data_IF_154167876446
#
_entry.id   IF_154167876446
#
_cell.length_a   1.000
_cell.length_b   1.000
_cell.length_c   1.000
_cell.angle_alpha   90.00
_cell.angle_beta   90.00
_cell.angle_gamma   90.00
#
_symmetry.space_group_name_H-M   'P 1'
#
loop_
_entity.id
_entity.type
_entity.pdbx_description
1 polymer ?
#
# COMPACT_ATOMS: atom_id res chain seq x y z
N UNK A 1 -3.93 23.90 13.94
CA UNK A 1 -3.12 22.80 13.95
C UNK A 1 -4.43 21.48 12.96
N UNK A 2 -4.50 21.24 11.53
CA UNK A 2 -5.38 20.38 10.61
C UNK A 2 -4.94 19.00 10.40
N UNK A 3 -3.77 18.83 11.21
CA UNK A 3 -2.88 17.05 10.89
C UNK A 3 -4.06 16.02 11.84
N UNK A 4 -4.76 16.54 12.17
CA UNK A 4 -5.85 15.40 12.99
C UNK A 4 -7.16 15.29 12.31
N UNK A 5 -7.23 15.81 10.89
CA UNK A 5 -8.43 15.93 10.43
C UNK A 5 -8.74 14.59 9.62
N UNK A 6 -7.71 13.76 9.24
CA UNK A 6 -7.85 12.62 8.60
C UNK A 6 -8.29 11.69 8.75
N UNK A 7 -8.86 10.51 9.15
CA UNK A 7 -9.86 9.05 8.92
C UNK A 7 -9.48 8.07 7.79
N UNK A 8 -9.44 7.33 8.42
CA UNK A 8 -9.11 6.33 7.22
C UNK A 8 -10.27 4.50 7.72
N UNK A 9 -11.26 4.69 6.48
CA UNK A 9 -12.35 3.63 7.11
C UNK A 9 -11.88 2.19 6.76
N UNK A 10 -11.71 1.17 6.64
CA UNK A 10 -10.95 -0.15 6.11
C UNK A 10 -12.13 -1.03 5.80
N UNK A 11 -12.11 -1.92 4.82
CA UNK A 11 -13.30 -2.63 4.45
C UNK A 11 -11.88 -3.91 3.89
N UNK A 12 -12.17 -4.62 4.10
CA UNK A 12 -11.73 -6.34 4.02
C UNK A 12 -12.76 -7.41 3.18
N UNK A 13 -12.52 -8.26 1.77
CA UNK A 13 -13.22 -9.15 1.25
C UNK A 13 -12.30 -10.14 1.30
N UNK A 14 -12.50 -11.49 1.69
CA UNK A 14 -11.80 -12.55 1.46
C UNK A 14 -12.07 -13.07 0.46
N UNK A 15 -11.12 -13.94 -0.66
CA UNK A 15 -11.17 -14.16 -1.87
C UNK A 15 -10.73 -15.49 -1.58
N UNK A 16 -11.90 -16.97 -1.67
CA UNK A 16 -11.41 -17.92 -1.26
C UNK A 16 -10.93 -18.18 -2.60
N UNK A 17 -10.98 -18.52 -3.76
CA UNK A 17 -10.18 -18.86 -5.11
C UNK A 17 -9.17 -18.83 -5.10
N UNK A 18 -8.71 -17.20 -4.24
CA UNK A 18 -7.35 -16.65 -4.50
C UNK A 18 -6.25 -16.75 -3.48
N UNK A 19 -7.19 -17.52 -2.08
CA UNK A 19 -6.50 -17.15 -0.88
C UNK A 19 -6.19 -16.08 -0.69
N UNK A 20 -6.59 -14.88 -1.08
CA UNK A 20 -5.95 -13.81 -0.47
C UNK A 20 -7.51 -12.50 0.19
N UNK A 21 -7.17 -11.77 0.48
CA UNK A 21 -7.84 -10.60 0.90
C UNK A 21 -7.89 -9.68 0.46
N UNK A 22 -8.96 -8.85 -0.32
CA UNK A 22 -8.86 -7.80 -1.07
C UNK A 22 -9.16 -6.86 0.43
N UNK A 23 -8.32 -5.49 -0.08
CA UNK A 23 -8.93 -4.40 0.94
C UNK A 23 -8.88 -3.37 0.38
N UNK A 24 -9.31 -2.60 0.84
CA UNK A 24 -10.18 -1.10 0.70
C UNK A 24 -10.19 -0.43 1.86
N UNK A 25 -9.65 1.12 1.52
CA UNK A 25 -9.70 1.93 2.29
C UNK A 25 -9.67 3.03 2.25
N UNK A 26 -11.20 3.76 2.80
CA UNK A 26 -11.80 5.26 2.13
C UNK A 26 -10.99 6.31 3.26
N UNK A 27 -10.18 7.40 2.30
CA UNK A 27 -10.05 8.39 3.36
C UNK A 27 -10.98 9.67 3.09
N UNK A 28 -11.46 9.91 4.23
CA UNK A 28 -12.19 11.19 4.67
C UNK A 28 -11.27 12.39 4.97
N UNK A 29 -11.76 13.58 5.00
CA UNK A 29 -11.08 14.47 5.96
C UNK A 29 -12.47 15.82 6.46
N UNK A 30 -11.95 16.48 7.35
CA UNK A 30 -12.84 17.46 7.31
C UNK A 30 -11.71 18.65 7.00
N UNK A 31 -13.09 19.26 5.79
CA UNK A 31 -12.02 20.11 5.10
C UNK A 31 -12.08 21.49 5.86
N UNK A 32 -12.95 22.19 6.37
CA UNK A 32 -12.86 23.34 7.21
C UNK A 32 -13.64 23.47 8.89
N UNK A 33 -12.80 24.26 9.74
CA UNK A 33 -13.80 24.03 11.11
C UNK A 33 -15.04 24.09 11.59
N UNK A 34 -15.86 24.23 10.09
CA UNK A 34 -17.00 23.97 10.88
C UNK A 34 -17.96 22.83 10.47
N UNK A 35 -16.86 22.02 9.37
CA UNK A 35 -17.15 20.28 9.37
C UNK A 35 -16.88 19.69 10.33
N UNK A 36 -16.11 20.45 11.00
CA UNK A 36 -15.08 19.36 12.36
C UNK A 36 -16.61 19.62 13.32
N UNK A 37 -17.11 20.94 13.86
CA UNK A 37 -18.29 21.16 14.57
C UNK A 37 -19.29 20.65 14.06
N UNK A 38 -19.59 19.95 12.72
CA UNK A 38 -20.88 19.62 12.38
C UNK A 38 -20.54 18.11 11.99
N UNK A 39 -19.33 17.57 12.88
CA UNK A 39 -19.48 16.31 12.39
C UNK A 39 -19.55 15.30 11.03
N UNK A 40 -18.71 16.47 9.85
CA UNK A 40 -19.17 16.49 8.49
C UNK A 40 -17.63 15.58 7.61
N UNK A 41 -17.62 14.34 7.59
CA UNK A 41 -16.75 14.16 6.51
C UNK A 41 -17.04 14.29 4.93
N UNK A 42 -15.59 14.72 4.21
CA UNK A 42 -15.49 14.78 2.97
C UNK A 42 -14.67 13.57 2.32
N UNK A 43 -15.27 12.95 1.63
CA UNK A 43 -14.24 11.87 0.97
C UNK A 43 -13.14 12.54 0.06
N UNK A 44 -12.24 12.17 0.38
CA UNK A 44 -11.05 12.84 -0.68
C UNK A 44 -9.85 11.75 -1.12
N UNK A 45 -10.24 10.46 -1.10
CA UNK A 45 -9.15 9.18 -1.68
C UNK A 45 -9.78 8.33 -1.10
N UNK A 46 -8.49 7.06 -1.77
CA UNK A 46 -8.95 5.82 -1.66
C UNK A 46 -7.31 4.91 -1.60
N UNK A 47 -7.51 3.90 -0.37
CA UNK A 47 -6.02 2.92 -0.68
C UNK A 47 -6.79 1.72 -1.23
N UNK A 48 -5.74 0.77 -1.64
CA UNK A 48 -6.37 -0.14 -2.40
C UNK A 48 -4.73 -1.17 -1.96
N UNK A 49 -5.34 -2.19 -1.26
CA UNK A 49 -3.93 -3.57 -1.16
C UNK A 49 -4.49 -4.95 -0.97
N UNK A 50 -3.74 -5.70 -1.12
CA UNK A 50 -4.29 -6.84 -0.71
C UNK A 50 -3.34 -7.95 0.51
N UNK A 51 -3.62 -8.59 1.27
CA UNK A 51 -3.16 -9.52 2.26
C UNK A 51 -2.72 -11.16 1.49
N UNK A 52 -1.77 -11.46 1.38
CA UNK A 52 -1.58 -12.57 1.50
C UNK A 52 -0.71 -13.45 2.54
N UNK A 53 -1.82 -14.12 3.38
CA UNK A 53 -0.84 -15.20 4.47
C UNK A 53 -0.31 -16.27 3.77
N UNK A 54 1.43 -16.23 4.07
CA UNK A 54 1.88 -17.22 2.82
C UNK A 54 1.85 -18.29 3.25
N UNK A 55 1.58 -18.74 5.01
CA UNK A 55 1.28 -19.69 5.11
C UNK A 55 0.43 -20.86 4.71
N UNK A 56 -0.76 -20.17 4.16
CA UNK A 56 -2.02 -21.11 3.70
C UNK A 56 -1.68 -21.39 2.22
N UNK A 57 -0.09 -21.15 1.70
CA UNK A 57 0.16 -21.54 0.00
C UNK A 57 1.03 -22.75 0.55
N UNK A 58 1.01 -23.57 -0.88
CA UNK A 58 1.57 -24.89 -0.87
C UNK A 58 2.97 -24.82 -1.00
N UNK A 59 3.46 -23.82 -1.51
CA UNK A 59 4.21 -23.00 -1.96
C UNK A 59 4.85 -21.35 -3.16
N UNK A 60 5.87 -21.29 -2.75
CA UNK A 60 5.95 -19.78 -3.66
C UNK A 60 5.17 -19.89 -4.54
N UNK A 61 5.24 -20.87 -5.41
CA UNK A 61 4.52 -20.51 -7.02
C UNK A 61 3.40 -20.61 -6.72
N UNK A 62 2.57 -21.12 -6.00
CA UNK A 62 1.13 -20.96 -6.05
C UNK A 62 0.45 -19.51 -5.14
N UNK A 63 1.32 -18.50 -4.86
CA UNK A 63 1.36 -17.35 -4.17
C UNK A 63 1.35 -16.65 -5.30
N UNK A 64 2.76 -16.67 -6.43
CA UNK A 64 2.74 -16.12 -7.47
C UNK A 64 1.71 -16.21 -8.44
N UNK A 65 0.99 -17.72 -8.77
CA UNK A 65 0.15 -17.47 -9.58
C UNK A 65 -1.69 -16.82 -9.12
N UNK A 66 -1.35 -16.53 -7.81
CA UNK A 66 -2.82 -15.66 -7.17
C UNK A 66 -2.57 -14.49 -7.18
N UNK A 67 -0.98 -14.18 -7.51
CA UNK A 67 -0.87 -12.86 -7.69
C UNK A 67 -1.06 -12.53 -8.80
N UNK A 68 -0.51 -13.24 -10.21
CA UNK A 68 -0.88 -12.94 -11.38
C UNK A 68 -2.15 -12.92 -12.05
N UNK A 69 -3.05 -13.45 -11.39
CA UNK A 69 -4.62 -13.93 -11.69
C UNK A 69 -4.76 -12.45 -11.14
N UNK A 70 -4.08 -11.13 -10.60
CA UNK A 70 -4.76 -10.78 -9.68
C UNK A 70 -4.58 -9.14 -10.88
N UNK A 71 -2.83 -9.35 -11.10
CA UNK A 71 -2.15 -8.28 -12.35
C UNK A 71 -1.08 -8.71 -11.94
N UNK A 72 -0.48 -8.09 -12.99
CA UNK A 72 1.09 -8.21 -13.51
C UNK A 72 1.90 -7.91 -12.88
N UNK A 73 1.34 -6.47 -12.03
CA UNK A 73 1.92 -5.45 -11.07
C UNK A 73 2.29 -6.28 -9.55
N UNK A 74 0.83 -7.00 -9.62
CA UNK A 74 0.95 -7.65 -8.40
C UNK A 74 1.82 -9.28 -8.53
N UNK A 75 1.60 -9.70 -9.21
CA UNK A 75 2.76 -10.72 -9.69
C UNK A 75 4.26 -10.32 -9.44
N UNK A 76 4.48 -9.46 -10.21
CA UNK A 76 5.72 -8.32 -10.23
C UNK A 76 6.56 -8.23 -8.69
N UNK A 77 5.70 -7.85 -7.55
CA UNK A 77 5.75 -7.61 -6.59
C UNK A 77 6.17 -8.37 -5.61
N UNK A 78 5.20 -10.04 -5.96
CA UNK A 78 5.28 -11.04 -5.09
C UNK A 78 6.76 -12.10 -5.12
N UNK A 79 6.87 -12.23 -6.98
CA UNK A 79 7.68 -12.78 -7.50
C UNK A 79 9.15 -12.22 -6.56
N UNK A 80 9.74 -10.36 -7.01
CA UNK A 80 10.50 -10.31 -6.36
C UNK A 80 10.80 -10.01 -4.96
N UNK A 81 9.77 -10.38 -4.09
CA UNK A 81 9.51 -10.05 -2.96
C UNK A 81 10.59 -11.99 -2.75
N UNK A 82 9.98 -13.06 -3.27
CA UNK A 82 9.79 -14.27 -2.86
C UNK A 82 10.87 -14.85 -3.50
N UNK A 83 11.91 -14.14 -4.67
CA UNK A 83 12.77 -14.93 -5.62
C UNK A 83 13.83 -13.76 -5.33
N UNK A 84 13.98 -12.82 -4.50
CA UNK A 84 15.26 -11.85 -4.66
C UNK A 84 16.03 -12.38 -3.45
N UNK A 85 17.63 -12.22 -4.00
CA UNK A 85 19.06 -12.41 -2.67
C UNK A 85 18.64 -10.85 -1.91
N UNK A 86 17.72 -10.40 -0.98
CA UNK A 86 17.59 -9.50 -0.46
C UNK A 86 17.65 -9.85 1.09
N UNK A 87 18.12 -10.83 1.56
CA UNK A 87 17.96 -11.22 2.96
C UNK A 87 16.36 -11.11 3.91
N UNK A 88 15.56 -11.17 3.20
CA UNK A 88 14.14 -11.20 3.81
C UNK A 88 14.18 -12.89 3.49
N UNK A 89 14.29 -13.44 4.63
CA UNK A 89 14.05 -14.95 4.74
C UNK A 89 12.63 -15.21 5.04
N UNK A 90 11.51 -15.12 4.30
CA UNK A 90 10.41 -15.61 4.35
C UNK A 90 10.53 -17.26 3.82
N UNK A 91 11.57 -17.61 3.96
CA UNK A 91 11.64 -19.52 4.25
C UNK A 91 10.55 -19.91 5.01
N UNK A 92 10.37 -19.37 6.10
CA UNK A 92 8.78 -19.85 6.91
C UNK A 92 7.58 -18.89 7.02
N UNK A 93 7.53 -18.68 6.20
CA UNK A 93 6.39 -17.74 5.74
C UNK A 93 5.99 -16.95 6.51
N UNK A 94 5.38 -15.59 6.09
CA UNK A 94 4.75 -14.43 6.30
C UNK A 94 3.47 -13.81 6.12
N UNK A 95 3.24 -12.75 6.85
CA UNK A 95 1.71 -12.28 6.51
C UNK A 95 2.48 -10.62 5.79
N UNK A 96 1.91 -10.67 4.45
CA UNK A 96 2.41 -9.92 3.38
C UNK A 96 0.85 -9.05 2.57
N UNK A 97 1.34 -7.81 3.25
CA UNK A 97 0.56 -6.73 2.64
C UNK A 97 1.74 -6.48 1.39
N UNK A 98 0.71 -6.10 -0.16
CA UNK A 98 0.81 -5.53 -1.21
C UNK A 98 -0.02 -4.02 -0.87
N UNK A 99 0.50 -2.86 -1.01
CA UNK A 99 -0.16 -1.97 -1.51
C UNK A 99 -0.01 -1.58 -3.41
N UNK A 100 -1.31 -1.41 -3.87
CA UNK A 100 -1.46 -1.33 -5.27
C UNK A 100 -1.45 -0.11 -5.27
N UNK A 101 -2.29 0.55 -4.88
CA UNK A 101 -2.54 2.61 -4.78
C UNK A 101 -2.78 2.64 -3.68
N UNK A 102 -2.47 4.30 -4.05
CA UNK A 102 -3.50 5.36 -3.34
C UNK A 102 -3.74 6.33 -4.10
N UNK A 103 -4.97 6.43 -4.11
CA UNK A 103 -5.68 7.94 -4.62
C UNK A 103 -5.87 8.89 -3.87
N UNK A 104 -5.96 10.27 -4.27
CA UNK A 104 -6.62 11.70 -3.99
C UNK A 104 -7.06 12.22 -4.76
N UNK A 105 -8.34 13.22 -4.57
CA UNK A 105 -8.45 14.02 -5.56
C UNK A 105 -7.77 15.13 -5.49
N UNK A 106 -7.24 15.20 -6.81
CA UNK A 106 -6.42 16.57 -7.09
C UNK A 106 -6.87 17.81 -6.15
N UNK A 107 -7.57 18.13 -6.26
CA UNK A 107 -7.69 19.64 -5.30
C UNK A 107 -7.45 19.38 -4.01
N UNK A 108 -7.58 17.76 -3.50
CA UNK A 108 -6.78 18.25 -2.00
C UNK A 108 -5.74 17.72 -1.88
N UNK A 109 -4.78 17.55 -2.93
CA UNK A 109 -3.84 16.88 -3.11
C UNK A 109 -2.46 17.84 -2.60
N UNK A 110 -1.79 17.26 -1.26
CA UNK A 110 -0.45 17.67 -0.63
C UNK A 110 0.84 17.26 -0.08
N UNK A 111 1.67 17.21 0.09
CA UNK A 111 2.91 16.39 -0.06
C UNK A 111 2.64 15.92 1.70
N UNK A 112 2.16 16.18 2.22
CA UNK A 112 1.96 16.16 3.82
C UNK A 112 0.83 14.96 3.87
N UNK A 113 -0.35 15.44 3.12
CA UNK A 113 -1.26 14.58 3.10
C UNK A 113 -1.34 13.46 2.83
N UNK A 114 -0.24 13.21 1.78
CA UNK A 114 0.34 11.69 1.36
C UNK A 114 1.19 11.03 2.42
N UNK A 115 2.24 11.62 3.41
CA UNK A 115 2.74 10.95 4.39
C UNK A 115 2.07 10.86 5.48
N UNK A 116 1.04 11.40 5.87
CA UNK A 116 0.21 11.30 6.86
C UNK A 116 -0.76 9.99 6.41
N UNK A 117 -1.43 9.75 5.52
CA UNK A 117 -1.88 8.76 4.82
C UNK A 117 -1.26 7.37 5.00
N UNK A 118 -0.36 7.48 4.02
CA UNK A 118 0.95 6.49 3.92
C UNK A 118 1.46 6.16 6.09
N UNK A 119 1.70 6.99 6.71
CA UNK A 119 2.03 6.15 7.85
C UNK A 119 0.39 6.11 8.62
N UNK A 120 -0.51 6.45 8.48
CA UNK A 120 -1.82 5.73 9.14
C UNK A 120 -2.37 4.45 8.76
N UNK A 121 -1.72 4.13 6.85
CA UNK A 121 -1.75 2.65 6.57
C UNK A 121 -0.40 1.84 7.51
N UNK A 122 0.62 2.60 7.52
CA UNK A 122 1.51 1.35 8.02
C UNK A 122 1.09 1.30 9.56
N UNK A 123 0.66 2.17 10.26
CA UNK A 123 -0.09 2.08 11.51
C UNK A 123 -0.81 0.60 11.52
N UNK A 124 -2.21 0.76 10.69
CA UNK A 124 -3.33 0.02 10.43
C UNK A 124 -2.23 -1.54 9.98
N UNK A 125 -1.15 -1.88 9.09
CA UNK A 125 -0.88 -2.61 8.95
C UNK A 125 -0.18 -3.57 9.88
N UNK A 126 0.50 -2.65 11.07
CA UNK A 126 1.30 -3.06 12.38
C UNK A 126 0.61 -3.62 13.06
N UNK A 127 -1.06 -2.84 13.43
CA UNK A 127 -1.82 -3.25 14.14
C UNK A 127 -2.33 -4.87 14.02
N UNK A 128 -2.78 -4.86 12.56
CA UNK A 128 -2.84 -6.33 12.23
C UNK A 128 -1.66 -7.00 12.48
N UNK A 129 -0.62 -6.79 12.57
CA UNK A 129 0.60 -8.08 12.60
C UNK A 129 1.18 -8.27 11.30
N UNK A 130 0.80 -7.28 10.09
CA UNK A 130 1.71 -7.77 9.06
C UNK A 130 3.20 -7.97 9.07
N UNK A 131 3.89 -8.55 8.36
CA UNK A 131 5.46 -8.91 8.50
C UNK A 131 5.66 -7.82 7.35
N UNK A 132 5.36 -7.77 6.39
CA UNK A 132 5.81 -6.97 5.26
C UNK A 132 4.93 -6.13 4.54
N UNK A 133 4.95 -4.91 4.07
CA UNK A 133 4.52 -4.16 3.06
C UNK A 133 5.64 -4.11 1.60
N UNK A 134 4.69 -4.42 0.78
CA UNK A 134 5.73 -4.18 -0.54
C UNK A 134 4.83 -3.19 -1.69
N UNK A 135 5.55 -2.72 -2.02
CA UNK A 135 5.01 -1.96 -3.33
C UNK A 135 6.22 -1.50 -4.69
N UNK A 136 4.86 -1.51 -5.78
CA UNK A 136 5.72 -0.64 -6.37
C UNK A 136 6.04 0.66 -6.36
N UNK A 137 7.14 1.48 -6.37
CA UNK A 137 7.33 2.69 -6.12
C UNK A 137 7.58 3.32 -7.68
N UNK A 138 6.68 3.70 -8.39
CA UNK A 138 6.29 4.50 -9.55
C UNK A 138 6.75 5.93 -9.51
N UNK A 139 7.28 6.70 -9.74
CA UNK A 139 7.26 8.00 -10.13
C UNK A 139 5.49 8.52 -10.47
N UNK A 140 4.97 9.39 -9.75
CA UNK A 140 3.55 9.83 -10.14
C UNK A 140 3.19 10.28 -11.49
N UNK A 141 2.19 9.23 -12.31
CA UNK A 141 1.54 9.84 -13.41
C UNK A 141 1.23 11.22 -13.35
N UNK A 142 1.93 12.68 -13.89
CA UNK A 142 1.47 14.11 -13.93
C UNK A 142 0.51 14.07 -14.98
N UNK A 143 -0.24 14.86 -14.36
CA UNK A 143 -1.96 15.02 -14.97
C UNK A 143 -1.73 16.08 -16.34
N UNK A 144 -1.33 15.48 -17.02
CA UNK A 144 -1.74 16.05 -18.56
C UNK A 144 -2.35 15.52 -19.16
N UNK A 145 -3.11 14.62 -19.00
CA UNK A 145 -4.05 13.62 -19.71
C UNK A 145 -5.42 13.43 -18.53
N UNK A 146 -6.31 14.46 -18.42
CA UNK A 146 -7.74 14.02 -18.32
C UNK A 146 -8.45 13.30 -17.06
N UNK A 147 -7.90 12.82 -16.63
CA UNK A 147 -8.81 12.01 -15.44
C UNK A 147 -8.66 12.71 -13.61
N UNK A 148 -8.18 13.46 -12.96
CA UNK A 148 -7.90 14.04 -12.20
C UNK A 148 -7.48 12.77 -11.06
N UNK A 149 -6.86 12.59 -11.01
CA UNK A 149 -6.41 11.24 -10.10
C UNK A 149 -4.67 10.77 -9.91
N UNK A 150 -3.94 10.82 -9.08
CA UNK A 150 -2.93 11.17 -9.15
C UNK A 150 -2.71 9.63 -8.24
N UNK A 151 -1.96 9.04 -8.68
CA UNK A 151 -1.31 7.48 -8.03
C UNK A 151 0.22 8.27 -7.40
N UNK A 152 -0.11 7.29 -5.99
CA UNK A 152 0.85 7.92 -4.98
C UNK A 152 1.24 6.38 -4.08
N UNK A 153 2.46 6.67 -3.48
CA UNK A 153 3.80 7.62 -2.99
C UNK A 153 4.38 7.18 -4.09
N UNK A 154 5.49 8.55 -3.57
CA UNK A 154 6.63 8.87 -4.65
C UNK A 154 8.19 8.27 -3.93
N UNK A 155 9.15 7.18 -4.39
CA UNK A 155 10.26 6.71 -3.97
C UNK A 155 10.70 7.10 -2.51
N UNK A 156 11.21 8.77 -2.73
CA UNK A 156 11.84 9.12 -2.19
C UNK A 156 10.89 9.19 -0.17
N UNK A 157 9.53 8.99 -0.82
CA UNK A 157 8.26 9.40 0.61
C UNK A 157 8.81 7.64 0.96
N UNK A 158 9.01 6.62 0.34
CA UNK A 158 8.80 5.31 1.10
C UNK A 158 10.63 5.12 1.48
N UNK A 159 11.41 5.95 0.80
CA UNK A 159 12.46 5.66 1.66
C UNK A 159 12.55 6.36 3.08
N UNK A 160 11.66 7.45 3.17
CA UNK A 160 11.77 7.92 4.51
C UNK A 160 11.19 7.34 5.31
N UNK A 161 9.97 6.08 4.99
CA UNK A 161 9.76 5.28 6.01
C UNK A 161 10.28 4.25 6.17
N UNK A 162 11.71 3.85 6.03
CA UNK A 162 12.41 2.95 5.83
C UNK A 162 11.99 1.61 4.98
N UNK A 163 11.42 1.79 3.65
CA UNK A 163 11.32 0.67 2.76
C UNK A 163 12.40 1.08 2.04
N UNK A 164 12.85 -0.84 1.96
CA UNK A 164 14.20 -1.00 1.23
C UNK A 164 14.09 -1.68 -0.14
N UNK A 165 14.48 -0.67 -1.43
CA UNK A 165 14.98 -1.26 -2.48
C UNK A 165 15.41 -2.35 -2.87
N UNK A 166 14.33 -4.11 -2.88
CA UNK A 166 14.73 -4.76 -3.77
C UNK A 166 15.09 -5.47 -4.96
N UNK A 167 14.80 -3.89 -5.86
CA UNK A 167 15.18 -3.79 -7.65
C UNK A 167 14.11 -3.99 -7.94
N UNK A 168 14.38 -5.06 -9.30
CA UNK A 168 13.49 -5.57 -10.28
C UNK A 168 14.44 -5.00 -11.19
N UNK A 169 13.46 -6.08 -12.53
CA UNK A 169 14.21 -5.89 -13.62
C UNK A 169 13.56 -4.26 -14.44
N UNK A 170 12.52 -3.36 -13.85
CA UNK A 170 12.42 -2.37 -14.51
C UNK A 170 13.12 -1.54 -13.46
N UNK A 171 14.14 -0.37 -14.66
CA UNK A 171 15.11 0.35 -13.53
C UNK A 171 13.64 1.47 -12.91
N UNK A 172 12.63 1.84 -13.45
CA UNK A 172 12.24 3.03 -13.34
C UNK A 172 10.76 2.86 -12.29
N UNK A 173 10.50 1.75 -11.99
CA UNK A 173 9.63 0.89 -10.65
C UNK A 173 10.12 -0.17 -10.31
N UNK A 174 10.96 0.72 -9.19
CA UNK A 174 11.37 -0.92 -8.24
C UNK A 174 10.64 -1.21 -7.44
N UNK A 175 10.58 -2.53 -6.75
CA UNK A 175 9.77 -2.97 -6.03
C UNK A 175 10.63 -2.65 -4.62
N UNK A 176 9.84 -2.40 -3.63
CA UNK A 176 10.41 -1.60 -2.55
C UNK A 176 9.57 -2.26 -1.45
N UNK A 177 10.54 -3.12 -0.11
CA UNK A 177 9.45 -3.69 1.31
C UNK A 177 9.94 -2.87 2.19
N UNK A 178 8.92 -2.67 2.92
CA UNK A 178 9.35 -2.39 4.40
C UNK A 178 8.71 -3.71 5.38
N UNK A 179 9.82 -4.11 6.28
CA UNK A 179 9.85 -5.01 7.43
C UNK A 179 9.50 -3.97 8.24
N UNK A 180 7.80 -4.77 8.90
CA UNK A 180 7.19 -4.59 10.37
C UNK A 180 7.79 -5.24 11.72
N UNK A 181 8.29 -6.18 11.43
CA UNK A 181 9.57 -6.78 12.46
C UNK A 181 10.47 -6.15 12.70
N UNK A 182 11.17 -5.54 12.26
CA UNK A 182 12.69 -4.40 12.24
C UNK A 182 11.68 -3.14 13.93
N UNK A 183 12.11 -3.02 14.88
CA UNK A 183 12.00 -1.86 15.18
C UNK A 183 12.97 -0.80 14.36
N UNK A 184 12.28 0.52 14.34
CA UNK A 184 12.95 1.50 14.22
C UNK A 184 13.56 2.17 15.20
#
# INVERSE_FOLDING_TARGET
MLNDLIDISYANSFDEDLYIINGFGEITSYINEEAVELDKTTHIGSIFYRFYNTYEFADDLSIVISADAISGEEEYMMYTLLKGDHGYDLDYGGKVVTLDRIIIENKYYNEELERLILKKFISYCSYLMFDYIVVIATPPITPNDSKGVIEFPQLKMYENFHFVNLGGTEKRAPVMVKNLNLKD
#
